data_IF_296119716667
#
_entry.id   IF_296119716667
#
_cell.length_a   1.000
_cell.length_b   1.000
_cell.length_c   1.000
_cell.angle_alpha   90.00
_cell.angle_beta   90.00
_cell.angle_gamma   90.00
#
_symmetry.space_group_name_H-M   'P 1'
#
loop_
_entity.id
_entity.type
_entity.pdbx_description
1 polymer ?
#
# COMPACT_ATOMS: atom_id res chain seq x y z
N UNK A 1 1.16 2.56 54.34
CA UNK A 1 2.28 2.30 53.94
C UNK A 1 2.82 2.46 52.47
N UNK A 2 2.08 3.84 52.13
CA UNK A 2 2.61 5.20 52.03
C UNK A 2 4.13 4.77 51.31
N UNK A 3 4.30 5.51 49.80
CA UNK A 3 4.96 6.99 49.59
C UNK A 3 4.82 7.70 49.06
N UNK A 4 3.61 8.44 48.44
CA UNK A 4 3.25 9.46 48.00
C UNK A 4 4.70 10.42 48.09
N UNK A 5 5.08 10.49 46.65
CA UNK A 5 6.14 11.40 46.50
C UNK A 5 5.62 12.63 44.98
N UNK A 6 5.01 13.70 45.71
CA UNK A 6 4.79 14.92 45.04
C UNK A 6 6.32 16.06 44.55
N UNK A 7 5.86 16.71 43.69
CA UNK A 7 6.54 18.04 43.48
C UNK A 7 7.46 17.70 41.82
N UNK A 8 7.06 18.46 40.85
CA UNK A 8 7.17 20.14 40.71
C UNK A 8 6.55 20.54 39.61
N UNK A 9 6.12 21.96 39.91
CA UNK A 9 5.76 22.40 38.48
C UNK A 9 6.68 23.72 38.11
N UNK A 10 7.29 23.81 37.27
CA UNK A 10 7.64 24.97 36.93
C UNK A 10 6.94 26.14 36.38
N UNK A 11 7.27 27.18 37.80
CA UNK A 11 6.84 28.69 37.89
C UNK A 11 6.53 29.17 35.93
N UNK A 12 4.80 29.58 35.72
CA UNK A 12 4.61 30.54 34.79
C UNK A 12 5.59 32.29 35.06
N UNK A 13 6.38 32.32 34.12
CA UNK A 13 6.70 34.19 33.91
C UNK A 13 5.91 35.00 33.23
N UNK A 14 5.76 35.54 33.88
CA UNK A 14 4.58 36.81 33.09
C UNK A 14 5.74 37.56 32.60
N UNK A 15 5.46 38.06 31.02
CA UNK A 15 6.30 39.10 30.51
C UNK A 15 5.70 39.86 29.65
N UNK A 16 5.13 41.61 30.30
CA UNK A 16 5.17 42.45 29.58
C UNK A 16 4.04 42.76 28.25
N UNK A 17 3.36 43.50 28.48
CA UNK A 17 2.49 44.14 27.52
C UNK A 17 3.44 45.01 27.02
N UNK A 18 3.35 44.97 25.35
CA UNK A 18 3.91 46.26 24.82
C UNK A 18 2.90 47.59 24.65
N UNK A 19 3.13 48.28 25.03
CA UNK A 19 2.23 49.72 24.82
C UNK A 19 2.13 49.95 23.13
N UNK A 20 1.51 50.11 22.03
CA UNK A 20 1.36 50.16 20.61
C UNK A 20 1.35 52.01 20.83
N UNK A 21 1.67 52.86 20.67
CA UNK A 21 1.69 54.08 20.36
C UNK A 21 0.84 53.95 18.82
N UNK A 22 -0.14 54.56 18.84
CA UNK A 22 -1.16 54.83 17.42
C UNK A 22 -0.57 55.86 16.85
N UNK A 23 -0.16 55.93 15.99
CA UNK A 23 -0.07 57.09 15.04
C UNK A 23 -1.28 57.40 13.94
N UNK A 24 -1.49 58.59 13.93
CA UNK A 24 -2.86 58.90 13.40
C UNK A 24 -2.27 58.75 12.05
N UNK A 25 -3.29 58.49 10.97
CA UNK A 25 -2.88 58.34 9.06
C UNK A 25 -2.82 59.86 8.60
N UNK A 26 -1.53 59.93 8.15
CA UNK A 26 -1.02 61.27 6.34
C UNK A 26 -1.60 60.43 5.87
N UNK A 27 -2.90 61.71 4.88
CA UNK A 27 -2.69 61.63 3.55
C UNK A 27 -3.80 60.13 2.97
N UNK A 28 -4.82 60.44 2.69
CA UNK A 28 -6.05 59.76 1.47
C UNK A 28 -5.37 60.44 0.33
N UNK A 29 -4.74 59.84 -0.63
CA UNK A 29 -3.98 60.26 -1.78
C UNK A 29 -5.69 59.52 -2.67
N UNK A 30 -6.20 60.26 -3.96
CA UNK A 30 -7.12 59.78 -4.26
C UNK A 30 -6.33 58.35 -5.28
N UNK A 31 -7.19 57.00 -5.28
CA UNK A 31 -6.52 55.82 -5.89
C UNK A 31 -7.18 56.08 -7.54
N UNK A 32 -5.91 55.78 -8.73
CA UNK A 32 -6.66 55.70 -10.09
C UNK A 32 -7.44 54.80 -10.28
N UNK A 33 -8.04 55.32 -11.58
CA UNK A 33 -9.28 54.89 -11.45
C UNK A 33 -8.78 53.07 -11.58
N UNK A 34 -9.80 51.74 -11.80
CA UNK A 34 -9.04 50.86 -12.07
C UNK A 34 -9.16 50.52 -13.82
N UNK A 35 -8.45 50.05 -14.34
CA UNK A 35 -7.74 50.01 -15.68
C UNK A 35 -8.91 48.94 -16.31
N UNK A 36 -9.69 49.31 -17.28
CA UNK A 36 -10.72 48.89 -17.82
C UNK A 36 -10.05 48.37 -18.76
N UNK A 37 -10.03 46.88 -18.56
CA UNK A 37 -9.62 45.76 -19.85
C UNK A 37 -8.71 44.51 -18.44
N UNK A 38 -9.17 43.80 -17.82
CA UNK A 38 -8.70 42.72 -17.45
C UNK A 38 -9.41 41.56 -18.06
N UNK A 39 -9.17 41.32 -19.56
CA UNK A 39 -9.47 39.86 -20.28
C UNK A 39 -9.74 39.20 -19.44
N UNK A 40 -10.32 38.28 -18.64
CA UNK A 40 -9.63 37.17 -18.16
C UNK A 40 -9.35 36.13 -18.66
N UNK A 41 -8.65 36.10 -19.30
CA UNK A 41 -7.99 34.62 -20.23
C UNK A 41 -8.58 33.53 -18.75
N UNK A 42 -9.33 33.09 -19.39
CA UNK A 42 -9.81 31.72 -19.00
C UNK A 42 -8.97 30.40 -19.40
N UNK A 43 -7.33 30.56 -17.83
CA UNK A 43 -6.59 29.78 -18.30
C UNK A 43 -7.88 28.36 -17.93
N UNK A 44 -8.14 27.42 -19.17
CA UNK A 44 -8.60 26.28 -18.55
C UNK A 44 -7.20 25.38 -18.21
N UNK A 45 -7.84 24.63 -16.94
CA UNK A 45 -6.41 24.01 -16.33
C UNK A 45 -5.80 22.99 -17.02
N UNK A 46 -4.54 23.22 -17.55
CA UNK A 46 -3.77 22.10 -17.89
C UNK A 46 -3.64 21.04 -16.94
N UNK A 47 -4.65 20.09 -17.17
CA UNK A 47 -4.61 19.09 -16.56
C UNK A 47 -3.05 17.40 -17.32
N UNK A 48 -2.15 18.13 -16.19
CA UNK A 48 -0.74 17.48 -16.63
C UNK A 48 -1.30 16.20 -15.80
N UNK A 49 -1.06 14.78 -16.16
CA UNK A 49 -1.41 13.96 -15.79
C UNK A 49 0.07 13.30 -15.09
N UNK A 50 -0.41 13.05 -13.64
CA UNK A 50 0.27 12.84 -12.93
C UNK A 50 0.89 11.52 -12.85
N UNK A 51 2.28 11.24 -13.29
CA UNK A 51 2.99 9.64 -13.48
C UNK A 51 3.12 9.89 -11.78
N UNK A 52 3.01 8.02 -11.83
CA UNK A 52 3.68 7.68 -10.46
C UNK A 52 4.61 7.67 -10.40
N UNK A 53 5.45 7.90 -9.08
CA UNK A 53 6.96 8.01 -8.94
C UNK A 53 7.62 7.22 -7.78
N UNK A 54 8.71 6.78 -8.09
CA UNK A 54 9.08 5.84 -7.00
C UNK A 54 9.95 6.85 -6.26
N UNK A 55 9.37 6.52 -4.61
CA UNK A 55 9.73 7.52 -3.75
C UNK A 55 11.34 7.69 -3.23
N UNK A 56 11.27 6.55 -3.84
CA UNK A 56 13.55 6.32 -3.56
C UNK A 56 13.93 6.99 -4.62
N UNK A 57 13.43 7.46 -5.48
CA UNK A 57 14.00 8.91 -6.66
C UNK A 57 14.28 10.28 -6.03
N UNK A 58 12.97 10.46 -5.42
CA UNK A 58 12.63 11.66 -4.85
C UNK A 58 14.22 12.46 -3.85
N UNK A 59 14.88 13.33 -3.70
CA UNK A 59 15.06 13.90 -2.95
C UNK A 59 14.78 14.17 -1.49
N UNK A 60 15.68 14.62 -0.34
CA UNK A 60 15.26 14.67 0.85
C UNK A 60 13.96 15.90 0.65
N UNK A 61 14.28 17.27 0.21
CA UNK A 61 14.14 18.39 0.13
C UNK A 61 12.50 17.70 -0.75
N UNK A 62 12.43 17.29 -1.65
CA UNK A 62 10.93 17.01 -2.44
C UNK A 62 9.88 15.70 -1.71
N UNK A 63 10.61 14.92 -0.79
CA UNK A 63 9.56 14.19 0.02
C UNK A 63 9.17 15.03 1.25
N UNK A 64 10.05 16.07 1.72
CA UNK A 64 9.68 16.84 3.13
C UNK A 64 8.17 17.54 2.66
N UNK A 65 8.20 18.27 1.01
CA UNK A 65 7.71 18.66 0.27
C UNK A 65 6.18 18.03 0.14
N UNK A 66 6.20 17.01 0.18
CA UNK A 66 4.97 15.85 0.03
C UNK A 66 4.24 15.53 1.20
N UNK A 67 4.80 15.87 2.49
CA UNK A 67 4.66 15.65 3.65
C UNK A 67 3.64 16.73 4.27
N UNK A 68 3.65 17.64 3.66
CA UNK A 68 2.39 18.79 4.10
C UNK A 68 0.88 18.46 3.59
N UNK A 69 0.06 19.34 3.99
CA UNK A 69 -1.42 19.79 3.41
C UNK A 69 -2.19 18.90 4.11
N UNK A 70 -3.04 18.65 2.54
CA UNK A 70 -4.25 17.65 3.24
C UNK A 70 -4.07 16.31 3.40
N UNK A 71 -4.90 15.82 4.32
CA UNK A 71 -4.82 14.15 4.58
C UNK A 71 -5.46 13.27 3.88
N UNK A 72 -5.20 12.13 4.03
CA UNK A 72 -6.38 11.25 3.33
C UNK A 72 -6.87 10.11 4.57
N UNK A 73 -7.80 9.80 4.94
CA UNK A 73 -7.91 9.04 5.82
C UNK A 73 -7.63 7.46 5.44
N UNK A 74 -7.03 6.38 5.83
CA UNK A 74 -6.62 5.05 5.36
C UNK A 74 -7.73 4.56 6.35
N UNK A 75 -9.00 4.10 5.49
CA UNK A 75 -10.12 2.86 6.01
C UNK A 75 -10.10 1.72 5.78
N UNK A 76 -10.65 0.56 6.35
CA UNK A 76 -11.07 -0.77 6.21
C UNK A 76 -12.49 -0.72 7.18
N UNK A 77 -13.43 -1.23 6.57
CA UNK A 77 -14.74 -1.24 6.99
C UNK A 77 -15.17 -0.46 8.12
N UNK A 78 -14.97 0.57 8.09
CA UNK A 78 -15.09 1.84 9.12
C UNK A 78 -14.44 1.83 10.09
N UNK A 79 -13.26 1.31 10.65
CA UNK A 79 -12.16 1.25 11.49
C UNK A 79 -11.20 2.33 9.83
N UNK A 80 -10.84 3.54 10.85
CA UNK A 80 -9.36 3.88 10.73
C UNK A 80 -7.90 3.70 11.29
N UNK A 81 -7.10 3.58 9.90
CA UNK A 81 -5.57 3.05 10.78
C UNK A 81 -5.05 4.10 10.74
N UNK A 82 -4.81 5.15 9.29
CA UNK A 82 -3.77 6.15 9.52
C UNK A 82 -4.11 7.76 8.80
N UNK A 83 -3.56 8.45 8.71
CA UNK A 83 -3.82 9.04 8.12
C UNK A 83 -2.36 9.69 7.27
N UNK A 84 -2.80 10.12 5.85
CA UNK A 84 -1.26 10.15 4.91
C UNK A 84 -1.60 11.17 4.27
N UNK A 85 -0.75 12.25 3.94
CA UNK A 85 -1.05 13.28 3.27
C UNK A 85 -1.34 12.82 1.43
N UNK A 86 -2.07 13.40 1.01
CA UNK A 86 -2.61 13.57 -0.08
C UNK A 86 -1.82 13.53 -0.93
N UNK A 87 -0.52 14.52 -0.68
CA UNK A 87 0.34 14.74 -2.13
C UNK A 87 1.19 13.86 -2.22
N UNK A 88 1.80 12.92 -1.28
CA UNK A 88 2.49 11.64 -0.73
C UNK A 88 1.64 10.46 -1.96
N UNK A 89 0.39 10.31 -1.10
CA UNK A 89 -0.04 9.33 -1.14
C UNK A 89 -0.38 9.31 -2.82
N UNK A 90 -0.74 10.51 -3.71
CA UNK A 90 -1.32 10.87 -5.21
C UNK A 90 0.36 10.40 -5.84
N UNK A 91 1.32 10.43 -5.53
CA UNK A 91 3.07 10.35 -6.25
C UNK A 91 3.64 8.69 -5.75
N UNK A 92 2.75 8.25 -4.55
CA UNK A 92 3.63 6.63 -4.72
C UNK A 92 2.28 5.78 -4.65
N UNK A 93 1.26 6.10 -4.85
CA UNK A 93 -0.29 4.66 -5.05
C UNK A 93 -0.85 5.08 -6.44
N UNK A 94 -0.50 4.45 -6.80
CA UNK A 94 -1.31 3.86 -8.23
C UNK A 94 -3.02 3.97 -8.09
N UNK A 95 -3.71 3.42 -7.35
CA UNK A 95 -5.19 3.88 -6.80
C UNK A 95 -5.44 5.00 -6.72
N UNK A 96 -4.43 5.79 -5.55
CA UNK A 96 -4.69 7.10 -5.36
C UNK A 96 -4.25 8.24 -6.89
N UNK A 97 -2.95 7.69 -7.30
CA UNK A 97 -3.06 8.52 -8.89
C UNK A 97 -4.00 8.76 -9.85
N UNK A 98 -4.37 7.34 -9.90
CA UNK A 98 -5.85 7.15 -11.00
C UNK A 98 -7.07 7.86 -10.44
N UNK A 99 -7.43 7.76 -9.05
CA UNK A 99 -8.26 8.70 -8.77
C UNK A 99 -8.14 10.03 -9.25
N UNK A 100 -6.92 10.53 -8.93
CA UNK A 100 -6.66 11.85 -9.33
C UNK A 100 -6.78 12.55 -10.48
N UNK A 101 -6.53 11.34 -11.77
CA UNK A 101 -6.42 11.40 -12.93
C UNK A 101 -7.81 11.10 -13.67
N UNK A 102 -8.50 10.78 -12.68
CA UNK A 102 -10.13 10.32 -13.27
C UNK A 102 -10.65 11.40 -12.58
N UNK A 103 -10.59 12.09 -11.73
CA UNK A 103 -11.48 12.84 -11.08
C UNK A 103 -10.67 14.15 -10.76
N UNK A 104 -10.06 15.11 -11.14
CA UNK A 104 -9.22 16.18 -11.05
C UNK A 104 -9.75 17.30 -10.17
N UNK A 105 -10.52 17.34 -9.77
CA UNK A 105 -11.77 18.42 -8.90
C UNK A 105 -12.13 17.85 -8.05
N UNK A 106 -11.99 16.47 -7.61
CA UNK A 106 -12.54 15.74 -6.51
C UNK A 106 -11.57 15.28 -5.38
N UNK A 107 -11.13 16.15 -4.28
CA UNK A 107 -10.15 15.33 -3.66
C UNK A 107 -10.68 14.06 -2.34
N UNK A 108 -10.07 13.10 -3.03
CA UNK A 108 -10.06 11.91 -2.24
C UNK A 108 -10.24 12.73 -0.55
N UNK A 109 -11.05 12.27 0.35
CA UNK A 109 -10.83 12.49 1.58
C UNK A 109 -10.43 10.67 2.40
N UNK A 110 -10.99 9.87 1.66
CA UNK A 110 -10.77 8.34 2.26
C UNK A 110 -10.60 7.63 1.16
N UNK A 111 -9.63 6.85 1.57
CA UNK A 111 -8.90 5.58 0.57
C UNK A 111 -9.35 4.51 1.61
N UNK A 112 -10.88 3.84 0.78
CA UNK A 112 -11.05 2.75 1.56
C UNK A 112 -10.17 1.50 0.91
N UNK A 113 -9.71 0.58 1.77
CA UNK A 113 -9.11 -0.54 1.46
C UNK A 113 -10.22 -1.70 1.07
N UNK A 114 -9.98 -2.97 0.86
CA UNK A 114 -10.36 -4.42 0.50
C UNK A 114 -10.38 -4.81 1.88
N UNK A 115 -11.31 -5.56 2.10
CA UNK A 115 -11.63 -6.77 3.01
C UNK A 115 -10.58 -8.20 3.74
N UNK A 116 -10.04 -8.14 2.32
CA UNK A 116 -8.82 -9.37 2.50
C UNK A 116 -7.70 -8.64 3.36
N UNK A 117 -7.36 -7.46 3.55
CA UNK A 117 -6.31 -7.07 3.57
C UNK A 117 -5.79 -7.07 5.26
N UNK A 118 -4.75 -7.62 6.12
CA UNK A 118 -4.58 -8.22 7.66
C UNK A 118 -4.88 -6.90 8.03
N UNK A 119 -5.24 -6.06 8.77
CA UNK A 119 -5.25 -4.78 10.21
C UNK A 119 -3.34 -4.24 10.20
N UNK A 120 -3.06 -5.65 10.92
CA UNK A 120 -1.48 -5.62 11.09
C UNK A 120 -0.48 -5.15 9.89
N UNK A 121 -0.83 -5.52 9.24
CA UNK A 121 0.02 -5.65 7.78
C UNK A 121 -0.01 -4.38 7.19
N UNK A 122 -1.53 -3.84 7.08
CA UNK A 122 -1.67 -2.62 7.18
C UNK A 122 -0.94 -1.39 7.47
N UNK A 123 -1.10 -1.69 9.09
CA UNK A 123 0.26 -0.55 9.77
C UNK A 123 1.48 -0.41 10.08
N UNK A 124 1.65 -1.96 9.53
CA UNK A 124 3.28 -2.32 9.30
C UNK A 124 3.65 -1.42 7.79
N UNK A 125 3.00 -1.57 6.87
CA UNK A 125 3.03 -0.79 5.45
C UNK A 125 2.67 0.97 5.69
N UNK A 126 1.89 1.02 6.74
CA UNK A 126 1.89 2.27 6.89
C UNK A 126 3.23 3.05 8.18
N UNK A 127 3.41 2.36 9.02
CA UNK A 127 4.60 2.71 9.71
C UNK A 127 5.58 3.01 8.91
N UNK A 128 6.23 2.10 7.87
CA UNK A 128 7.10 1.74 6.86
C UNK A 128 7.12 3.37 6.49
N UNK A 129 6.06 3.57 5.51
CA UNK A 129 5.94 4.92 4.57
C UNK A 129 6.44 6.29 5.95
N UNK A 130 5.47 6.23 6.97
CA UNK A 130 6.20 7.32 7.64
C UNK A 130 7.44 7.64 8.60
N UNK A 131 7.96 6.64 8.81
CA UNK A 131 9.63 6.29 8.91
C UNK A 131 10.55 7.10 7.57
N UNK A 132 10.23 6.24 6.45
CA UNK A 132 10.99 6.75 5.32
C UNK A 132 10.51 8.23 5.03
N UNK A 133 9.75 8.91 5.40
CA UNK A 133 9.44 9.95 4.70
C UNK A 133 10.18 10.99 5.36
N UNK A 134 11.05 10.45 6.66
CA UNK A 134 11.91 11.36 7.56
C UNK A 134 13.27 11.18 7.10
N UNK A 135 13.69 10.26 6.58
CA UNK A 135 15.01 8.72 6.72
C UNK A 135 15.89 9.97 5.50
N UNK A 136 17.09 10.64 5.54
CA UNK A 136 17.98 10.85 4.34
C UNK A 136 17.59 9.59 3.12
N UNK A 137 17.46 8.52 3.01
CA UNK A 137 17.53 7.50 2.00
C UNK A 137 16.43 6.43 2.46
N UNK A 138 15.71 6.40 1.30
CA UNK A 138 14.84 5.27 1.88
C UNK A 138 14.87 3.82 1.21
N UNK A 139 14.73 3.14 1.83
CA UNK A 139 14.62 1.69 1.98
C UNK A 139 13.86 0.75 1.35
N UNK A 140 13.75 -0.10 0.76
CA UNK A 140 12.99 -1.55 0.59
C UNK A 140 11.83 -1.37 1.37
N UNK A 141 10.77 -2.07 1.44
CA UNK A 141 9.62 -2.77 2.39
C UNK A 141 10.72 -3.83 2.93
N UNK A 142 11.16 -3.86 4.14
CA UNK A 142 11.62 -5.13 4.98
C UNK A 142 10.42 -6.58 4.46
N UNK A 143 11.41 -7.72 4.36
CA UNK A 143 10.77 -9.54 4.41
C UNK A 143 10.25 -9.34 5.81
N UNK A 144 9.41 -9.83 6.15
CA UNK A 144 9.01 -10.42 6.84
C UNK A 144 9.46 -11.54 7.65
N UNK A 145 9.56 -12.49 8.78
CA UNK A 145 9.97 -13.43 9.61
C UNK A 145 9.25 -14.70 8.85
N UNK A 146 8.03 -14.24 8.34
CA UNK A 146 7.23 -15.84 7.98
C UNK A 146 6.86 -15.49 6.47
N UNK A 147 6.25 -16.80 5.79
CA UNK A 147 6.33 -16.37 4.08
C UNK A 147 4.51 -15.52 4.19
N UNK A 148 3.63 -16.31 5.56
CA UNK A 148 2.24 -15.95 5.58
C UNK A 148 2.15 -14.51 5.54
N UNK A 149 3.32 -13.73 6.56
CA UNK A 149 3.18 -12.36 6.87
C UNK A 149 4.10 -11.57 5.38
N UNK A 150 5.08 -12.08 4.76
CA UNK A 150 5.23 -11.44 3.71
C UNK A 150 4.01 -11.41 3.05
N UNK A 151 3.35 -12.50 2.72
CA UNK A 151 2.42 -12.33 1.63
C UNK A 151 0.85 -11.61 2.01
N UNK A 152 0.94 -11.43 3.24
CA UNK A 152 -0.26 -10.14 3.56
C UNK A 152 0.15 -8.78 3.51
N UNK A 153 1.77 -8.46 3.88
CA UNK A 153 2.46 -7.41 3.45
C UNK A 153 2.75 -7.09 1.65
N UNK A 154 2.97 -7.91 1.02
CA UNK A 154 2.19 -8.06 -0.20
C UNK A 154 0.90 -7.11 -0.86
N UNK A 155 -0.28 -8.34 -0.18
CA UNK A 155 -1.72 -8.02 -0.32
C UNK A 155 -1.76 -6.44 0.32
N UNK A 156 -1.15 -5.68 1.44
CA UNK A 156 -1.51 -4.90 1.98
C UNK A 156 -1.20 -3.62 0.94
N UNK A 157 0.26 -3.63 0.97
CA UNK A 157 0.38 -2.60 -0.13
C UNK A 157 -0.05 -2.77 -1.42
N UNK A 158 -0.35 -3.92 -2.58
CA UNK A 158 -1.28 -3.49 -3.32
C UNK A 158 -2.39 -2.97 -2.79
N UNK A 159 -3.28 -3.13 -2.28
CA UNK A 159 -4.47 -2.42 -1.68
C UNK A 159 -4.94 -0.97 -1.53
N UNK A 160 -3.15 -0.43 -1.03
CA UNK A 160 -2.72 0.93 -0.88
C UNK A 160 -2.06 1.56 -2.43
N UNK A 161 -2.04 0.66 -3.23
CA UNK A 161 -1.00 0.94 -4.81
C UNK A 161 0.32 0.92 -4.99
N UNK A 162 0.55 -0.06 -3.84
CA UNK A 162 2.16 0.20 -3.47
C UNK A 162 3.14 -0.83 -4.10
N UNK A 163 2.66 -1.59 -4.90
CA UNK A 163 2.95 -2.71 -5.20
C UNK A 163 4.16 -2.49 -6.31
N UNK A 164 4.40 -1.76 -7.09
CA UNK A 164 5.13 -1.46 -8.10
C UNK A 164 6.45 -2.01 -7.82
N UNK A 165 6.82 -1.03 -6.58
CA UNK A 165 8.38 -0.17 -6.27
C UNK A 165 8.73 -0.91 -5.18
N UNK A 166 7.58 -1.08 -4.26
CA UNK A 166 8.35 -1.42 -2.79
C UNK A 166 8.53 -3.05 -2.49
N UNK A 167 7.31 -3.62 -2.95
CA UNK A 167 7.42 -4.89 -2.64
C UNK A 167 8.21 -6.01 -3.60
N UNK A 168 8.69 -5.59 -4.16
CA UNK A 168 10.01 -6.35 -4.88
C UNK A 168 10.27 -7.73 -4.62
N UNK A 169 11.28 -7.04 -3.71
CA UNK A 169 11.83 -7.72 -3.03
C UNK A 169 11.00 -8.85 -2.19
N UNK A 170 10.34 -8.45 -1.18
CA UNK A 170 9.28 -9.55 -0.99
C UNK A 170 8.35 -10.55 -1.90
N UNK A 171 7.77 -10.00 -3.11
CA UNK A 171 7.44 -10.78 -4.14
C UNK A 171 8.41 -11.83 -4.41
N UNK A 172 8.97 -11.06 -4.63
CA UNK A 172 10.42 -12.45 -5.47
C UNK A 172 11.11 -13.34 -4.53
N UNK A 173 11.49 -13.23 -3.31
CA UNK A 173 11.30 -14.21 -2.36
C UNK A 173 10.43 -15.38 -1.98
N UNK A 174 8.49 -13.99 -1.76
CA UNK A 174 7.71 -15.39 -1.59
C UNK A 174 7.34 -16.66 -2.98
N UNK A 175 7.26 -15.76 -4.16
CA UNK A 175 7.24 -16.38 -5.28
C UNK A 175 8.72 -17.78 -5.58
N UNK A 176 10.11 -17.42 -4.97
CA UNK A 176 10.77 -18.57 -4.82
C UNK A 176 10.56 -19.42 -3.93
N UNK A 177 10.11 -19.31 -2.88
CA UNK A 177 9.48 -20.07 -1.81
C UNK A 177 8.42 -21.39 -2.04
N UNK A 178 7.32 -20.69 -2.98
CA UNK A 178 6.22 -21.23 -3.70
C UNK A 178 6.03 -21.96 -4.87
N UNK A 179 7.19 -21.74 -5.29
CA UNK A 179 8.28 -22.28 -6.32
C UNK A 179 8.63 -23.69 -5.93
N UNK A 180 9.41 -23.82 -5.21
CA UNK A 180 10.92 -24.80 -4.88
C UNK A 180 9.94 -25.56 -3.47
N UNK A 181 8.67 -25.08 -2.78
CA UNK A 181 8.59 -25.75 -1.46
C UNK A 181 7.16 -25.69 -1.66
N UNK A 182 6.53 -26.82 -1.12
CA UNK A 182 5.18 -27.01 -0.67
C UNK A 182 4.80 -26.29 0.11
N UNK A 183 3.94 -25.11 0.21
CA UNK A 183 3.28 -24.39 1.35
C UNK A 183 2.60 -25.14 2.08
N UNK A 184 2.07 -24.37 3.59
CA UNK A 184 1.23 -25.14 4.47
C UNK A 184 0.04 -24.28 4.22
N UNK A 185 -1.00 -25.48 4.24
CA UNK A 185 -2.91 -25.16 4.48
C UNK A 185 -2.77 -23.72 4.90
N UNK A 186 -2.49 -23.17 6.02
CA UNK A 186 -2.60 -22.17 6.75
C UNK A 186 -2.03 -21.03 5.66
N UNK A 187 -0.98 -21.12 4.54
CA UNK A 187 -0.51 -20.01 3.74
C UNK A 187 -1.37 -20.24 2.51
N UNK A 188 -1.58 -21.56 1.82
CA UNK A 188 -2.71 -21.50 0.93
C UNK A 188 -4.35 -20.68 1.10
N UNK A 189 -4.73 -20.69 2.23
CA UNK A 189 -5.91 -20.55 2.56
C UNK A 189 -5.66 -18.90 2.45
N UNK A 190 -4.22 -17.93 2.85
CA UNK A 190 -4.42 -16.87 2.87
C UNK A 190 -4.14 -16.50 1.76
N UNK A 191 -3.20 -17.21 0.60
CA UNK A 191 -3.38 -17.17 -1.06
C UNK A 191 -4.59 -17.21 -1.78
N UNK A 192 -5.29 -17.72 -1.41
CA UNK A 192 -7.03 -17.86 -1.64
C UNK A 192 -7.58 -16.68 -0.90
N UNK A 193 -7.57 -16.37 0.06
CA UNK A 193 -8.46 -15.27 0.88
C UNK A 193 -8.27 -14.04 -0.02
N UNK A 194 -6.46 -13.67 -0.18
CA UNK A 194 -6.45 -12.68 -0.92
C UNK A 194 -6.27 -12.31 -2.16
N UNK A 195 -6.98 -13.36 -2.92
CA UNK A 195 -6.77 -13.70 -4.27
C UNK A 195 -7.95 -12.99 -5.08
N UNK A 196 -7.82 -11.85 -5.68
CA UNK A 196 -9.02 -11.28 -6.48
C UNK A 196 -8.77 -11.33 -7.83
N UNK A 197 -9.64 -10.94 -8.47
CA UNK A 197 -8.98 -10.65 -10.22
C UNK A 197 -8.32 -9.82 -10.13
N UNK A 198 -7.92 -8.63 -9.68
CA UNK A 198 -6.86 -7.92 -9.45
C UNK A 198 -5.51 -8.19 -8.74
N UNK A 199 -5.85 -9.27 -8.28
CA UNK A 199 -4.80 -9.38 -7.71
C UNK A 199 -4.63 -10.63 -7.03
N UNK A 200 -4.10 -12.01 -8.08
CA UNK A 200 -3.79 -13.36 -8.52
C UNK A 200 -1.99 -13.50 -7.98
N UNK A 201 -1.43 -12.42 -7.89
CA UNK A 201 0.37 -12.67 -8.03
C UNK A 201 0.76 -13.95 -6.89
N UNK A 202 0.37 -14.33 -6.22
CA UNK A 202 0.57 -15.74 -5.68
C UNK A 202 -0.47 -16.93 -5.54
N UNK A 203 -1.11 -16.64 -5.69
CA UNK A 203 -2.30 -17.93 -6.55
C UNK A 203 -1.40 -18.48 -7.61
N UNK A 204 -1.30 -17.93 -8.32
CA UNK A 204 -0.81 -18.95 -10.07
C UNK A 204 0.56 -19.44 -9.87
N UNK A 205 1.30 -18.85 -9.30
CA UNK A 205 2.82 -19.82 -8.59
C UNK A 205 2.40 -20.90 -7.64
N UNK A 206 1.90 -20.87 -6.54
CA UNK A 206 1.36 -22.13 -5.87
C UNK A 206 0.43 -22.59 -6.55
N UNK A 207 -0.12 -22.83 -7.39
CA UNK A 207 -1.08 -23.82 -8.14
C UNK A 207 -0.81 -24.29 -9.40
N UNK A 208 0.69 -23.66 -10.38
CA UNK A 208 2.06 -24.27 -10.82
C UNK A 208 2.72 -25.50 -10.23
N UNK A 209 3.23 -25.55 -8.75
CA UNK A 209 4.00 -26.17 -7.91
C UNK A 209 2.88 -27.52 -7.33
N UNK A 210 1.50 -27.05 -7.09
CA UNK A 210 0.78 -27.75 -6.34
C UNK A 210 0.11 -28.72 -7.38
N UNK A 211 -0.18 -28.31 -8.87
CA UNK A 211 -0.98 -29.33 -9.91
C UNK A 211 0.49 -30.23 -10.65
N UNK A 212 1.78 -29.57 -10.35
CA UNK A 212 2.89 -30.81 -10.75
C UNK A 212 3.07 -31.28 -9.78
N UNK A 213 2.81 -31.22 -8.21
CA UNK A 213 3.37 -32.27 -7.53
C UNK A 213 2.06 -33.06 -7.02
N UNK A 214 0.88 -32.59 -8.11
CA UNK A 214 -0.27 -33.52 -7.49
C UNK A 214 -0.22 -34.50 -8.87
N UNK A 215 -0.06 -33.88 -10.40
CA UNK A 215 0.35 -34.60 -11.35
C UNK A 215 1.26 -35.88 -11.96
N UNK A 216 2.39 -35.07 -10.20
CA UNK A 216 3.55 -36.26 -10.09
C UNK A 216 3.02 -37.37 -9.32
N UNK A 217 1.85 -36.98 -8.55
CA UNK A 217 1.21 -38.02 -7.16
C UNK A 217 2.55 -38.14 -6.36
N UNK A 218 2.43 -36.73 -5.78
CA UNK A 218 3.67 -36.83 -4.66
C UNK A 218 3.00 -35.92 -3.41
N UNK A 219 1.58 -35.96 -3.71
CA UNK A 219 1.14 -35.79 -2.39
C UNK A 219 1.50 -36.27 -1.28
N UNK A 220 1.49 -35.87 -0.09
CA UNK A 220 2.12 -36.44 1.25
C UNK A 220 0.63 -37.01 1.59
N UNK A 221 -0.61 -36.61 1.51
CA UNK A 221 -1.86 -36.63 2.47
C UNK A 221 -3.03 -36.70 1.17
N UNK A 222 -2.85 -37.62 0.01
CA UNK A 222 -4.13 -37.02 -0.67
C UNK A 222 -5.59 -36.79 -0.22
N UNK A 223 -5.76 -37.98 1.05
CA UNK A 223 -7.68 -37.64 1.67
C UNK A 223 -7.47 -36.28 1.95
N UNK A 224 -6.57 -35.81 3.19
CA UNK A 224 -6.74 -34.60 3.64
C UNK A 224 -6.28 -33.28 2.69
N UNK A 225 -5.90 -33.58 1.51
CA UNK A 225 -5.46 -32.72 0.38
C UNK A 225 -6.83 -32.29 0.02
N UNK A 226 -7.26 -33.40 -0.72
CA UNK A 226 -8.67 -33.54 -1.33
C UNK A 226 -9.88 -32.86 -0.70
N UNK A 227 -9.97 -33.27 0.89
CA UNK A 227 -10.63 -32.76 1.97
C UNK A 227 -10.33 -31.12 1.83
N UNK A 228 -9.54 -30.38 1.90
CA UNK A 228 -9.35 -29.24 1.86
C UNK A 228 -9.46 -28.46 0.46
N UNK A 229 -9.22 -28.77 -0.84
CA UNK A 229 -9.66 -28.80 -1.47
C UNK A 229 -11.07 -28.38 -1.88
N UNK A 230 -11.89 -29.27 -1.38
CA UNK A 230 -13.44 -29.35 -1.69
C UNK A 230 -13.66 -28.24 -0.83
N UNK A 231 -12.73 -27.26 -0.06
CA UNK A 231 -13.48 -26.34 0.98
C UNK A 231 -13.18 -25.04 0.01
N UNK A 232 -11.92 -25.26 -0.89
CA UNK A 232 -11.28 -23.75 -1.50
C UNK A 232 -11.31 -24.49 -3.28
N UNK A 233 -12.61 -23.81 -3.59
CA UNK A 233 -12.91 -23.87 -4.82
C UNK A 233 -11.90 -22.99 -5.72
N UNK A 234 -11.39 -21.71 -5.65
CA UNK A 234 -10.81 -21.21 -6.42
C UNK A 234 -8.83 -21.79 -6.40
N UNK A 235 -8.33 -22.53 -5.13
CA UNK A 235 -7.21 -23.29 -5.60
C UNK A 235 -7.50 -24.48 -6.30
N UNK A 236 -8.72 -25.10 -5.83
CA UNK A 236 -8.86 -26.32 -6.68
C UNK A 236 -9.12 -25.86 -8.20
N UNK A 237 -9.87 -25.17 -8.51
CA UNK A 237 -9.63 -24.94 -10.05
C UNK A 237 -8.29 -24.65 -10.51
N UNK A 238 -7.52 -23.58 -9.93
CA UNK A 238 -6.20 -23.05 -10.44
C UNK A 238 -5.46 -24.67 -10.69
N UNK A 239 -5.77 -25.43 -9.29
CA UNK A 239 -4.54 -26.96 -9.98
C UNK A 239 -5.12 -27.89 -10.60
N UNK A 240 -6.04 -27.84 -10.70
CA UNK A 240 -6.83 -28.45 -12.22
C UNK A 240 -6.55 -27.88 -13.46
N UNK A 241 -6.35 -26.58 -13.66
CA UNK A 241 -5.77 -26.03 -14.94
C UNK A 241 -4.77 -26.29 -15.22
N UNK A 242 -4.00 -26.27 -14.29
CA UNK A 242 -1.94 -26.07 -14.34
C UNK A 242 -2.19 -28.10 -14.28
N UNK A 243 -3.11 -28.96 -13.59
CA UNK A 243 -2.76 -30.43 -14.19
C UNK A 243 -2.84 -30.54 -15.34
N UNK A 244 -4.39 -30.64 -16.06
CA UNK A 244 -4.79 -30.55 -17.43
C UNK A 244 -3.67 -29.44 -18.54
N UNK A 245 -2.73 -28.45 -18.18
CA UNK A 245 -1.81 -27.98 -19.08
C UNK A 245 -0.49 -29.10 -19.06
N UNK A 246 0.04 -29.37 -17.79
CA UNK A 246 1.22 -30.66 -17.63
C UNK A 246 0.90 -32.03 -18.81
N UNK A 247 -0.83 -32.19 -18.86
CA UNK A 247 -1.18 -33.84 -19.54
C UNK A 247 -1.02 -33.27 -20.86
N UNK A 248 -1.34 -31.92 -21.25
CA UNK A 248 -1.26 -31.93 -22.68
C UNK A 248 0.55 -31.46 -23.32
N UNK A 249 1.25 -31.32 -21.87
CA UNK A 249 2.64 -30.99 -22.62
C UNK A 249 2.91 -32.42 -22.70
N UNK A 250 2.53 -33.45 -22.24
CA UNK A 250 3.00 -35.25 -21.86
C UNK A 250 3.84 -35.04 -21.18
N UNK A 251 4.19 -34.54 -20.53
CA UNK A 251 5.17 -34.49 -18.82
C UNK A 251 5.01 -34.60 -17.98
N UNK A 252 5.85 -36.79 -18.07
CA UNK A 252 5.14 -37.26 -17.06
C UNK A 252 5.05 -38.66 -17.70
N UNK A 253 4.97 -39.34 -18.75
CA UNK A 253 5.27 -40.14 -19.63
C UNK A 253 6.63 -40.35 -19.72
N UNK A 254 7.56 -39.54 -20.16
CA UNK A 254 9.05 -39.84 -20.26
C UNK A 254 9.69 -40.23 -19.24
N UNK A 255 9.64 -39.85 -18.18
CA UNK A 255 9.93 -40.33 -16.61
C UNK A 255 10.06 -41.60 -15.60
N UNK A 256 8.63 -42.43 -16.50
CA UNK A 256 7.89 -43.73 -16.27
C UNK A 256 8.93 -45.06 -16.89
N UNK A 257 9.36 -44.78 -18.30
CA UNK A 257 9.40 -44.98 -18.91
C UNK A 257 11.45 -45.54 -18.86
N UNK A 258 12.03 -44.23 -18.23
CA UNK A 258 13.25 -44.17 -17.74
C UNK A 258 13.98 -45.06 -16.27
#
# INVERSE_FOLDING_TARGET
MDDEKTRGRPLVKPWSSVVSSATSPTGMQPLPPPPKNLTVLSIAPTTSIQLVRDWRELSLAQRQGLIGGFRVNITKNGEKFDEIPLSLLETISTKANNHANRHPRMRIRELKLGTSAEPACIRYVLGWLRNNSKAPTVSELPTCQTARDSISVCHAAHELGLDRCYTTKIFKECYSYLKNNTPKYEELEIIEAQATPEFSAFLRPAAVHLGFIVHMGLIADPVDFQHWLDSHPTMQAAIREQVAELQQRGIGRRQKEA
#
